data_IF_881747254665
#
_entry.id   IF_881747254665
#
_cell.length_a   1.000
_cell.length_b   1.000
_cell.length_c   1.000
_cell.angle_alpha   90.00
_cell.angle_beta   90.00
_cell.angle_gamma   90.00
#
_symmetry.space_group_name_H-M   'P 1'
#
loop_
_entity.id
_entity.type
_entity.pdbx_description
1 polymer ?
#
# COMPACT_ATOMS: atom_id res chain seq x y z
N UNK A 1 -13.18 0.06 1.09
CA UNK A 1 -11.86 -0.05 2.52
C UNK A 1 -10.72 -0.02 2.21
N UNK A 2 -9.85 0.39 2.89
CA UNK A 2 -8.46 0.34 2.73
C UNK A 2 -7.54 -0.89 2.14
N UNK A 3 -6.98 -0.99 0.72
CA UNK A 3 -6.18 -1.98 0.33
C UNK A 3 -4.39 -1.37 0.65
N UNK A 4 -3.70 -3.18 0.87
CA UNK A 4 -2.67 -2.57 1.07
C UNK A 4 -2.04 -3.27 0.31
N UNK A 5 -1.04 -3.42 -0.81
CA UNK A 5 -0.22 -3.76 -1.53
C UNK A 5 1.23 -3.80 -0.78
N UNK A 6 1.35 -5.19 -0.95
CA UNK A 6 2.91 -5.43 -0.04
C UNK A 6 3.33 -7.04 -0.57
N UNK A 7 4.95 -7.04 -0.08
CA UNK A 7 5.04 -8.18 -0.08
C UNK A 7 6.32 -8.58 1.11
N UNK A 8 7.09 -9.38 1.38
CA UNK A 8 8.14 -9.49 2.09
C UNK A 8 9.28 -8.45 2.38
N UNK A 9 9.39 -7.31 1.91
CA UNK A 9 10.52 -6.27 1.75
C UNK A 9 10.20 -5.73 2.73
N UNK A 10 11.63 -4.73 3.38
CA UNK A 10 11.37 -4.07 4.32
C UNK A 10 10.44 -2.98 4.22
N UNK A 11 10.51 -2.27 3.17
CA UNK A 11 9.38 -1.16 2.63
C UNK A 11 8.28 -1.33 3.17
N UNK A 12 7.45 -2.51 2.16
CA UNK A 12 6.36 -2.53 2.65
C UNK A 12 6.22 -2.84 4.33
N UNK A 13 7.13 -3.94 4.92
CA UNK A 13 7.31 -4.02 5.83
C UNK A 13 7.02 -2.71 7.13
N UNK A 14 7.07 -1.81 6.79
CA UNK A 14 7.12 -0.38 7.66
C UNK A 14 6.02 0.24 7.71
N UNK A 15 5.21 0.09 6.86
CA UNK A 15 3.63 0.22 6.51
C UNK A 15 2.77 -0.38 7.46
N UNK A 16 2.87 -2.15 7.01
CA UNK A 16 2.37 -3.12 7.79
C UNK A 16 2.46 -2.52 9.03
N UNK A 17 3.52 -2.53 9.91
CA UNK A 17 3.71 -2.13 11.34
C UNK A 17 2.89 -0.54 11.82
N UNK A 18 3.14 -0.27 11.01
CA UNK A 18 2.11 1.05 10.62
C UNK A 18 0.85 1.03 11.38
N UNK A 19 0.21 -0.14 10.21
CA UNK A 19 -1.44 -0.04 10.03
C UNK A 19 -1.94 -1.22 11.15
N UNK A 20 -0.95 -2.13 11.68
CA UNK A 20 -1.23 -2.94 13.33
C UNK A 20 -0.99 -1.81 14.29
N UNK A 21 -0.51 -1.50 14.71
CA UNK A 21 -0.19 0.08 15.48
C UNK A 21 -1.59 0.85 15.81
N UNK A 22 -1.83 1.11 14.49
CA UNK A 22 -3.09 2.25 14.26
C UNK A 22 -4.39 1.42 14.69
N UNK A 23 -4.12 0.05 14.10
CA UNK A 23 -5.89 -0.27 14.18
C UNK A 23 -6.80 0.06 13.15
N UNK A 24 -6.15 0.67 11.98
CA UNK A 24 -7.10 0.79 10.86
C UNK A 24 -7.40 -0.13 10.55
N UNK A 25 -8.69 -0.33 10.14
CA UNK A 25 -9.14 -1.66 9.03
C UNK A 25 -8.48 -1.39 7.61
N UNK A 26 -8.04 -2.63 7.10
CA UNK A 26 -7.48 -2.77 5.99
C UNK A 26 -7.76 -4.18 5.51
N UNK A 27 -7.81 -4.18 3.88
CA UNK A 27 -7.71 -5.18 3.40
C UNK A 27 -5.91 -5.56 3.03
N UNK A 28 -5.32 -6.59 3.40
CA UNK A 28 -3.86 -6.83 2.82
C UNK A 28 -4.11 -8.07 1.39
N UNK A 29 -3.75 -7.13 0.51
CA UNK A 29 -3.14 -7.71 -0.82
C UNK A 29 -1.47 -8.08 -1.43
N UNK A 30 -1.37 -9.51 -1.30
CA UNK A 30 0.16 -9.95 -1.23
C UNK A 30 0.25 -9.90 -3.12
N UNK A 31 1.50 -9.27 -2.87
CA UNK A 31 1.94 -8.84 -4.44
C UNK A 31 3.63 -9.92 -4.85
N UNK A 32 3.26 -11.07 -5.94
CA UNK A 32 4.77 -11.89 -5.80
C UNK A 32 5.45 -11.30 -6.86
N UNK A 33 6.53 -10.38 -6.13
CA UNK A 33 7.29 -9.89 -7.45
C UNK A 33 8.16 -10.78 -8.35
N UNK A 34 8.14 -11.41 -7.54
CA UNK A 34 9.26 -13.23 -8.56
C UNK A 34 8.10 -13.64 -9.61
N UNK A 35 6.96 -13.28 -9.70
CA UNK A 35 5.79 -14.39 -10.50
C UNK A 35 5.64 -12.90 -11.46
N UNK A 36 5.99 -11.68 -11.12
CA UNK A 36 5.68 -10.65 -11.80
C UNK A 36 4.26 -9.71 -11.86
N UNK A 37 3.82 -10.13 -10.76
CA UNK A 37 2.21 -9.74 -10.04
C UNK A 37 2.22 -8.37 -10.47
N UNK A 38 3.20 -7.77 -10.03
CA UNK A 38 3.58 -6.46 -9.47
C UNK A 38 3.52 -5.04 -11.59
N UNK A 39 3.30 -6.21 -12.35
CA UNK A 39 3.17 -5.72 -13.75
C UNK A 39 1.85 -6.14 -14.11
N UNK A 40 0.70 -6.75 -13.55
CA UNK A 40 -0.23 -6.88 -13.65
C UNK A 40 -1.12 -5.91 -13.86
N UNK A 41 -1.86 -5.58 -15.03
CA UNK A 41 -3.14 -4.40 -15.17
C UNK A 41 -3.54 -3.89 -13.88
N UNK A 42 -4.16 -4.93 -13.06
CA UNK A 42 -4.70 -4.53 -11.68
C UNK A 42 -3.85 -3.85 -10.85
N UNK A 43 -2.89 -4.43 -10.68
CA UNK A 43 -1.67 -3.36 -9.91
C UNK A 43 -1.32 -1.97 -10.58
N UNK A 44 -0.65 -2.18 -11.94
CA UNK A 44 -0.26 -1.01 -12.25
C UNK A 44 -1.13 0.18 -12.47
N UNK A 45 -2.42 -0.28 -12.88
CA UNK A 45 -3.26 1.05 -11.98
C UNK A 45 -3.52 1.43 -10.71
N UNK A 46 -3.04 1.18 -9.74
CA UNK A 46 -2.27 1.41 -8.71
C UNK A 46 -1.27 2.08 -8.04
N UNK A 47 -0.43 1.45 -9.13
CA UNK A 47 0.93 2.41 -9.20
C UNK A 47 2.09 1.81 -10.44
N UNK A 48 1.46 2.68 -11.50
CA UNK A 48 2.22 2.79 -12.30
C UNK A 48 3.66 2.01 -12.61
N UNK A 49 4.97 2.80 -11.72
CA UNK A 49 5.81 1.96 -11.62
C UNK A 49 6.36 0.43 -11.16
N UNK A 50 5.20 -0.06 -10.82
CA UNK A 50 5.26 -1.60 -10.70
C UNK A 50 5.80 -2.09 -9.23
N UNK A 51 5.65 -1.17 -8.19
CA UNK A 51 6.64 -1.95 -6.98
C UNK A 51 5.58 -1.44 -5.66
N UNK A 52 5.59 -2.17 -4.66
CA UNK A 52 5.09 -2.33 -4.03
C UNK A 52 6.26 -1.52 -2.22
N UNK A 53 5.70 -0.75 -1.29
CA UNK A 53 4.06 -0.73 -1.00
C UNK A 53 3.53 0.04 -1.78
N UNK A 54 2.20 0.05 -1.81
CA UNK A 54 1.47 0.77 -2.17
C UNK A 54 -0.06 0.74 -1.69
N UNK A 55 -0.77 1.54 -1.51
CA UNK A 55 -2.37 1.37 -1.10
C UNK A 55 -3.14 1.70 -1.67
N UNK A 56 -4.72 1.59 -1.98
CA UNK A 56 -5.88 2.31 -2.57
C UNK A 56 -6.96 2.41 -1.78
N UNK A 57 -7.10 3.77 -0.88
CA UNK A 57 -7.78 4.37 -0.32
C UNK A 57 -9.23 4.58 -0.91
N UNK A 58 -10.28 3.30 -1.31
CA UNK A 58 -11.26 4.04 -1.97
C UNK A 58 -11.32 4.89 -2.95
N UNK A 59 -10.49 4.11 -3.73
CA UNK A 59 -9.79 4.81 -5.12
C UNK A 59 -9.05 6.22 -4.78
N UNK A 60 -8.35 6.66 -3.88
CA UNK A 60 -6.95 7.10 -4.16
C UNK A 60 -5.98 6.34 -3.88
N UNK A 61 -4.92 6.67 -4.65
CA UNK A 61 -3.72 5.54 -5.07
C UNK A 61 -2.55 6.14 -4.00
N UNK A 62 -2.16 5.94 -3.48
CA UNK A 62 -0.85 6.37 -2.92
C UNK A 62 0.54 5.07 -3.02
N UNK A 63 1.57 5.69 -3.15
CA UNK A 63 2.63 5.03 -3.26
C UNK A 63 4.10 5.20 -2.98
N UNK A 64 5.17 4.30 -3.04
CA UNK A 64 6.22 4.75 -2.16
C UNK A 64 5.94 4.88 -0.27
N UNK A 65 6.80 4.13 0.35
CA UNK A 65 6.58 3.82 2.23
C UNK A 65 6.16 5.31 2.81
N UNK A 66 7.16 6.39 2.74
CA UNK A 66 7.08 7.75 3.04
C UNK A 66 5.55 8.09 2.93
N UNK A 67 5.66 8.33 1.45
CA UNK A 67 4.39 8.80 1.41
C UNK A 67 2.97 8.06 2.08
N UNK A 68 3.01 6.67 1.77
CA UNK A 68 1.95 6.22 2.40
C UNK A 68 1.93 6.49 4.25
N UNK A 69 2.85 6.89 4.48
CA UNK A 69 3.00 7.26 6.09
C UNK A 69 2.35 8.42 6.58
N UNK A 70 3.12 9.16 5.50
CA UNK A 70 2.65 10.65 5.80
C UNK A 70 0.78 10.70 5.19
N UNK A 71 0.19 10.12 3.83
CA UNK A 71 -0.63 10.06 3.96
C UNK A 71 -2.05 9.65 4.91
N UNK A 72 -1.32 8.73 5.56
CA UNK A 72 -1.90 7.51 6.62
C UNK A 72 -2.44 8.21 8.05
N UNK A 73 -1.01 9.15 8.15
CA UNK A 73 -0.99 9.91 9.41
C UNK A 73 -1.46 11.10 9.31
N UNK A 74 -1.68 11.71 8.48
CA UNK A 74 -2.14 13.53 8.05
C UNK A 74 -3.34 13.68 7.16
N UNK A 75 -2.66 12.52 6.27
CA UNK A 75 -4.11 13.41 5.20
C UNK A 75 -5.52 12.71 5.27
N UNK A 76 -5.57 11.23 6.01
CA UNK A 76 -6.50 10.49 6.39
C UNK A 76 -7.95 11.33 7.38
N UNK A 77 -6.61 11.36 8.47
CA UNK A 77 -7.10 12.25 9.34
C UNK A 77 -7.83 13.82 9.36
N UNK A 78 -8.07 13.96 8.54
CA UNK A 78 -9.09 15.29 7.81
C UNK A 78 -10.21 14.63 7.11
N UNK A 79 -10.52 13.18 6.65
CA UNK A 79 -11.44 12.90 5.90
C UNK A 79 -11.90 13.18 7.02
#
# INVERSE_FOLDING_TARGET
MLKFYFNGAPNPNKVALFLEESGLPYEPVPVDTRKGDQFKPEFLKVNPNGKVPAIDDDGVFVFDSNAILLYLEIGRAHV
#
